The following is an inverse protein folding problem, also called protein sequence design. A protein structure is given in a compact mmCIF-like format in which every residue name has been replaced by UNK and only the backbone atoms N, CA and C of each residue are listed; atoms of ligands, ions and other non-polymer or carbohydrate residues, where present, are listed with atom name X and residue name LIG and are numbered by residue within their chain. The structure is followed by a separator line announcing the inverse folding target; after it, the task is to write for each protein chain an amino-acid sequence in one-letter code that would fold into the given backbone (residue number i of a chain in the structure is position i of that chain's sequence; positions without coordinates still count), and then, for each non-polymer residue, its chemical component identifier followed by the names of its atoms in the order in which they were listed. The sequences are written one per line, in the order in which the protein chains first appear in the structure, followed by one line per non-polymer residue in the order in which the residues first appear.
data_IF_577182647917
#
_entry.id   IF_577182647917
#
_cell.length_a   1.000
_cell.length_b   1.000
_cell.length_c   1.000
_cell.angle_alpha   90.00
_cell.angle_beta   90.00
_cell.angle_gamma   90.00
#
_symmetry.space_group_name_H-M   'P 1'
#
loop_
_entity.id
_entity.type
_entity.pdbx_description
1 polymer ?
#
# COMPACT_ATOMS: atom_id res chain seq x y z
N UNK A 1 0.54 -2.28 -5.50
CA UNK A 1 0.86 -1.67 -4.80
C UNK A 1 0.79 -1.32 -3.58
N UNK A 2 1.28 -1.59 -2.43
CA UNK A 2 0.95 -1.52 -1.18
C UNK A 2 2.29 -0.67 -0.38
N UNK A 3 1.83 0.78 -0.25
CA UNK A 3 2.77 1.86 0.01
C UNK A 3 2.14 2.06 1.29
N UNK A 4 3.23 2.66 2.32
CA UNK A 4 3.19 3.04 3.74
C UNK A 4 2.96 4.30 3.59
N UNK A 5 2.10 5.61 4.16
CA UNK A 5 2.67 7.05 3.68
C UNK A 5 3.31 6.97 5.62
N UNK A 6 4.48 7.50 5.07
CA UNK A 6 4.95 8.58 6.69
C UNK A 6 5.21 10.19 6.58
N UNK A 7 4.18 9.94 7.57
CA UNK A 7 4.32 11.34 7.75
C UNK A 7 5.30 11.91 8.46
N UNK A 8 5.74 12.84 7.80
CA UNK A 8 7.13 14.01 8.02
C UNK A 8 6.86 14.38 9.74
N UNK A 9 7.63 14.34 10.28
CA UNK A 9 8.02 14.93 11.56
C UNK A 9 7.53 16.43 11.38
N UNK A 10 7.21 17.61 10.30
CA UNK A 10 7.19 18.62 10.74
C UNK A 10 6.53 18.95 9.15
N UNK A 11 5.09 19.57 9.77
CA UNK A 11 4.53 19.68 8.41
C UNK A 11 4.73 20.99 7.44
N UNK A 12 5.78 21.71 8.07
CA UNK A 12 6.25 23.08 7.37
C UNK A 12 8.05 23.34 7.64
N UNK A 13 8.41 23.47 6.51
CA UNK A 13 9.76 24.14 6.61
C UNK A 13 9.58 25.79 6.10
N UNK A 14 10.07 26.37 7.14
CA UNK A 14 10.31 28.18 6.47
C UNK A 14 11.56 28.13 5.77
N UNK A 15 11.35 28.63 4.50
CA UNK A 15 12.53 29.43 3.74
C UNK A 15 12.76 30.33 4.09
N UNK A 16 13.63 30.75 4.61
CA UNK A 16 14.20 32.52 4.67
C UNK A 16 14.62 32.59 3.03
N UNK A 17 14.81 32.13 2.51
CA UNK A 17 14.87 32.50 1.28
C UNK A 17 13.91 33.24 0.00
N UNK A 18 12.24 33.01 0.51
CA UNK A 18 11.34 33.19 -0.16
C UNK A 18 10.52 33.52 0.74
N UNK A 19 10.82 33.90 2.40
CA UNK A 19 9.44 34.44 3.28
C UNK A 19 8.08 33.38 3.24
N UNK A 20 8.42 32.26 3.02
CA UNK A 20 7.17 31.94 2.98
C UNK A 20 7.24 29.84 4.09
N UNK A 21 6.39 29.59 4.15
CA UNK A 21 5.98 28.39 4.91
C UNK A 21 6.25 27.08 3.54
N UNK A 22 6.77 26.59 3.20
CA UNK A 22 7.01 25.03 2.65
C UNK A 22 6.42 23.89 3.23
N UNK A 23 5.19 23.52 2.61
CA UNK A 23 4.74 21.73 2.88
C UNK A 23 6.23 21.12 3.35
N UNK A 24 6.40 20.27 3.79
CA UNK A 24 7.19 18.65 3.76
C UNK A 24 5.68 18.07 3.26
N UNK A 25 6.62 17.25 1.82
CA UNK A 25 6.32 15.77 1.73
C UNK A 25 6.14 14.66 2.39
N UNK A 26 5.90 13.97 3.14
CA UNK A 26 5.91 12.92 3.78
C UNK A 26 6.51 11.93 2.64
N UNK A 27 6.98 10.88 3.26
CA UNK A 27 7.76 9.69 2.37
C UNK A 27 6.57 8.22 2.03
N UNK A 28 6.75 7.70 0.74
CA UNK A 28 6.19 7.17 0.32
C UNK A 28 7.01 5.52 0.78
N UNK A 29 6.75 4.76 1.30
CA UNK A 29 7.62 3.77 1.05
C UNK A 29 6.83 2.52 1.02
N UNK A 30 7.79 1.63 -0.36
CA UNK A 30 6.88 0.59 -1.18
C UNK A 30 6.89 -0.62 -0.52
N UNK A 31 5.76 -1.37 0.51
CA UNK A 31 6.12 -2.03 1.52
C UNK A 31 6.29 -3.51 0.12
N UNK A 32 5.56 -3.77 -1.10
CA UNK A 32 4.92 -4.72 -1.27
C UNK A 32 4.75 -4.56 -2.78
N UNK A 33 5.28 -5.30 -3.94
CA UNK A 33 4.91 -5.68 -5.07
C UNK A 33 4.97 -6.90 -5.47
N UNK A 34 3.39 -7.17 -5.58
CA UNK A 34 3.56 -8.69 -6.51
C UNK A 34 2.87 -8.66 -7.55
N UNK A 35 2.89 -8.80 -8.89
CA UNK A 35 2.43 -9.23 -10.00
C UNK A 35 1.19 -10.32 -9.58
N UNK A 36 -0.11 -10.32 -9.37
CA UNK A 36 -1.23 -11.18 -8.86
C UNK A 36 -1.78 -11.51 -10.05
N UNK A 37 -1.90 -10.54 -10.73
CA UNK A 37 -2.98 -10.88 -12.23
C UNK A 37 -2.73 -9.95 -13.00
N UNK A 38 -3.12 -10.65 -14.55
CA UNK A 38 -2.74 -10.27 -16.08
C UNK A 38 -3.98 -9.09 -15.81
N UNK A 39 -5.19 -9.40 -15.68
CA UNK A 39 -6.07 -8.36 -15.77
C UNK A 39 -6.81 -7.93 -14.00
N UNK A 40 -7.07 -6.69 -14.53
CA UNK A 40 -7.81 -5.37 -13.31
C UNK A 40 -8.35 -6.87 -12.65
N UNK A 41 -8.42 -6.47 -11.22
CA UNK A 41 -9.23 -7.15 -9.75
C UNK A 41 -10.40 -6.33 -9.81
N UNK A 42 -11.60 -7.07 -9.77
CA UNK A 42 -13.06 -7.02 -9.38
C UNK A 42 -13.43 -6.86 -8.00
N UNK A 43 -12.92 -7.82 -7.06
CA UNK A 43 -13.51 -7.62 -5.80
C UNK A 43 -12.27 -8.54 -4.64
N UNK A 44 -12.38 -7.98 -4.01
CA UNK A 44 -11.48 -8.53 -2.98
C UNK A 44 -11.50 -8.91 -1.32
N UNK A 45 -11.02 -9.31 -0.79
CA UNK A 45 -11.63 -10.05 0.53
C UNK A 45 -10.63 -10.54 1.66
N UNK A 46 -10.42 -10.29 2.95
CA UNK A 46 -9.68 -10.48 3.82
C UNK A 46 -10.13 -11.39 4.62
N UNK A 47 -9.77 -12.21 4.85
CA UNK A 47 -10.15 -13.79 6.07
C UNK A 47 -9.71 -12.86 7.32
N UNK A 48 -11.08 -12.70 7.95
CA UNK A 48 -10.28 -11.89 9.39
C UNK A 48 -10.05 -12.44 10.38
N UNK A 49 -10.36 -13.90 10.67
CA UNK A 49 -9.59 -14.41 11.22
C UNK A 49 -8.24 -15.50 11.29
N UNK A 50 -8.11 -15.37 9.67
CA UNK A 50 -6.56 -15.80 9.36
C UNK A 50 -6.01 -14.84 8.66
N UNK A 51 -5.21 -13.88 9.83
CA UNK A 51 -4.21 -13.37 9.20
C UNK A 51 -3.19 -13.97 7.76
N UNK A 52 -3.57 -13.53 6.32
CA UNK A 52 -2.66 -13.62 5.28
C UNK A 52 -3.79 -14.59 4.49
N UNK A 53 -4.50 -14.86 4.77
CA UNK A 53 -5.57 -15.53 3.78
C UNK A 53 -6.38 -14.42 2.94
N UNK A 54 -6.35 -14.45 1.75
CA UNK A 54 -7.09 -13.63 1.10
C UNK A 54 -7.84 -14.52 -0.40
N UNK A 55 -9.15 -13.64 -0.59
CA UNK A 55 -9.67 -14.19 -2.08
C UNK A 55 -9.74 -12.99 -3.23
N UNK A 56 -9.51 -13.15 -4.24
CA UNK A 56 -9.69 -12.12 -5.31
C UNK A 56 -10.52 -12.63 -6.46
N UNK A 57 -11.28 -11.59 -7.13
CA UNK A 57 -11.86 -11.90 -8.40
C UNK A 57 -11.20 -10.99 -9.61
N UNK A 58 -11.30 -11.34 -10.44
CA UNK A 58 -10.20 -10.93 -12.08
C UNK A 58 -11.47 -11.00 -12.97
N UNK A 59 -11.23 -10.40 -13.90
CA UNK A 59 -12.02 -10.45 -15.27
C UNK A 59 -11.16 -11.52 -16.18
N UNK A 60 -10.40 -12.37 -15.78
CA UNK A 60 -9.93 -13.02 -16.51
C UNK A 60 -10.80 -14.20 -16.31
N UNK A 61 -11.96 -14.33 -15.95
CA UNK A 61 -12.73 -15.30 -15.39
C UNK A 61 -12.53 -15.86 -14.45
N UNK A 62 -11.30 -15.79 -13.40
CA UNK A 62 -11.15 -16.67 -12.46
C UNK A 62 -10.98 -16.05 -10.72
N UNK A 63 -11.28 -16.95 -9.77
CA UNK A 63 -11.11 -16.79 -8.40
C UNK A 63 -10.15 -16.98 -7.83
N UNK A 64 -8.88 -16.00 -7.51
CA UNK A 64 -7.84 -16.86 -7.05
C UNK A 64 -7.48 -16.64 -5.80
N UNK A 65 -6.87 -17.31 -4.57
CA UNK A 65 -7.13 -17.92 -3.31
C UNK A 65 -5.75 -17.69 -2.80
N UNK A 66 -5.05 -17.02 -1.98
CA UNK A 66 -3.80 -16.42 -1.47
C UNK A 66 -3.59 -17.03 0.07
N UNK A 67 -2.45 -17.70 -0.04
CA UNK A 67 -2.12 -17.39 1.31
C UNK A 67 -0.49 -16.90 1.55
N UNK A 68 -0.76 -15.06 1.70
CA UNK A 68 0.22 -14.83 1.82
C UNK A 68 0.87 -15.03 3.50
N UNK A 69 2.57 -15.48 3.56
CA UNK A 69 3.48 -16.14 4.27
C UNK A 69 3.88 -14.75 4.63
N UNK A 70 4.86 -14.42 6.49
CA UNK A 70 5.55 -13.14 6.27
C UNK A 70 5.23 -11.91 6.44
N UNK A 71 4.02 -11.71 6.98
CA UNK A 71 3.32 -10.26 7.15
C UNK A 71 3.72 -9.22 7.99
N UNK A 72 4.29 -10.02 9.06
CA UNK A 72 5.34 -8.73 10.22
C UNK A 72 6.98 -8.91 9.37
N UNK A 73 7.62 -8.35 8.05
CA UNK A 73 8.14 -8.17 8.16
C UNK A 73 9.04 -7.25 9.28
N UNK A 74 9.38 -6.97 10.08
CA UNK A 74 9.96 -6.12 11.07
C UNK A 74 11.32 -6.02 10.09
#
# INVERSE_FOLDING_TARGET
NIYKYIYPEKDYVFDESKGCKRGIIGELDKLNCLNVSTQPIISFDWHKDKLGLCVFASLDQTIKVYIITKLNLC
#
